data_IF_856816663635
#
_entry.id   IF_856816663635
#
_cell.length_a   1.000
_cell.length_b   1.000
_cell.length_c   1.000
_cell.angle_alpha   90.00
_cell.angle_beta   90.00
_cell.angle_gamma   90.00
#
_symmetry.space_group_name_H-M   'P 1'
#
loop_
_entity.id
_entity.type
_entity.pdbx_description
1 polymer ?
#
# COMPACT_ATOMS: atom_id res chain seq x y z
N UNK A 1 -4.45 32.67 -47.62
CA UNK A 1 -5.77 32.66 -46.57
C UNK A 1 -4.78 31.27 -45.67
N UNK A 2 -4.33 31.27 -44.56
CA UNK A 2 -3.23 30.39 -43.71
C UNK A 2 -4.29 30.33 -42.87
N UNK A 3 -4.83 29.30 -42.11
CA UNK A 3 -5.54 28.68 -41.44
C UNK A 3 -4.26 28.53 -39.99
N UNK A 4 -4.46 29.24 -39.33
CA UNK A 4 -3.48 28.66 -38.13
C UNK A 4 -4.58 27.91 -36.89
N UNK A 5 -4.51 26.14 -37.41
CA UNK A 5 -4.81 25.59 -36.30
C UNK A 5 -4.05 25.45 -34.73
N UNK A 6 -5.42 25.61 -34.34
CA UNK A 6 -5.03 26.17 -32.58
C UNK A 6 -5.06 24.96 -31.95
N UNK A 7 -4.30 24.31 -31.67
CA UNK A 7 -3.77 22.82 -30.90
C UNK A 7 -3.93 23.21 -29.39
N UNK A 8 -4.74 23.46 -28.82
CA UNK A 8 -4.93 23.41 -27.54
C UNK A 8 -4.05 22.23 -26.84
N UNK A 9 -3.20 21.86 -26.48
CA UNK A 9 -2.41 21.42 -25.45
C UNK A 9 -3.35 21.23 -23.86
N UNK A 10 -3.61 20.36 -23.51
CA UNK A 10 -4.41 20.03 -22.60
C UNK A 10 -3.11 19.46 -21.56
N UNK A 11 -2.47 20.31 -21.05
CA UNK A 11 -1.53 19.92 -19.95
C UNK A 11 -2.52 18.78 -19.15
N UNK A 12 -2.21 17.50 -19.29
CA UNK A 12 -2.07 16.24 -18.74
C UNK A 12 -1.34 16.55 -17.04
N UNK A 13 -1.41 17.66 -16.02
CA UNK A 13 -0.95 17.16 -14.81
C UNK A 13 -0.83 15.94 -14.62
N UNK A 14 -0.47 15.05 -14.06
CA UNK A 14 -0.63 13.66 -13.43
C UNK A 14 -0.86 14.58 -11.83
N UNK A 15 -2.08 14.75 -11.47
CA UNK A 15 -2.31 14.68 -10.41
C UNK A 15 -1.93 13.95 -9.40
N UNK A 16 -0.33 13.77 -9.27
CA UNK A 16 -0.54 12.84 -7.68
C UNK A 16 -1.29 13.35 -6.34
N UNK A 17 -1.87 12.43 -6.00
CA UNK A 17 -2.96 13.09 -4.68
C UNK A 17 -2.09 13.59 -3.92
N UNK A 18 -2.39 14.80 -3.44
CA UNK A 18 -1.48 15.89 -2.89
C UNK A 18 -1.16 14.42 -1.18
N UNK A 19 -0.30 14.55 -1.03
CA UNK A 19 -0.07 13.64 0.88
C UNK A 19 0.96 14.43 1.05
N UNK A 20 0.80 14.09 2.78
CA UNK A 20 1.75 14.00 3.89
C UNK A 20 2.71 12.99 4.27
N UNK A 21 3.74 12.78 3.40
CA UNK A 21 4.39 11.54 4.26
C UNK A 21 4.97 11.19 5.28
N UNK A 22 4.23 10.73 6.05
CA UNK A 22 5.43 10.10 7.78
C UNK A 22 6.55 10.63 7.55
N UNK A 23 7.23 11.03 8.08
CA UNK A 23 8.75 11.06 8.48
C UNK A 23 9.07 9.80 8.78
N UNK A 24 10.74 9.50 8.74
CA UNK A 24 11.44 8.47 9.07
C UNK A 24 10.84 7.94 10.68
N UNK A 25 10.58 8.40 11.55
CA UNK A 25 10.30 8.25 12.70
C UNK A 25 8.85 7.29 12.97
N UNK A 26 9.55 6.08 13.26
CA UNK A 26 8.07 5.39 13.49
C UNK A 26 7.58 5.79 14.62
N UNK A 27 6.18 5.43 14.00
CA UNK A 27 4.84 5.93 14.47
C UNK A 27 4.31 7.18 14.44
N UNK A 28 5.19 7.95 13.61
CA UNK A 28 4.85 8.92 12.46
C UNK A 28 3.63 9.15 11.71
N UNK A 29 2.57 10.41 11.62
CA UNK A 29 1.46 10.14 10.95
C UNK A 29 1.50 10.90 10.10
N UNK A 30 0.82 10.97 8.82
CA UNK A 30 0.51 11.84 8.08
C UNK A 30 -0.83 11.30 7.11
N UNK A 31 -1.06 11.77 5.82
CA UNK A 31 -2.17 11.46 5.41
C UNK A 31 -2.06 11.27 3.98
N UNK A 32 -3.02 10.66 3.05
CA UNK A 32 -3.08 10.84 1.84
C UNK A 32 -4.75 11.11 1.42
N UNK A 33 -5.06 11.20 -0.22
CA UNK A 33 -6.20 11.27 -0.53
C UNK A 33 -6.74 10.05 -1.26
N UNK A 34 -7.88 9.43 -0.49
CA UNK A 34 -8.60 8.59 -1.55
C UNK A 34 -10.03 9.34 -1.78
N UNK A 35 -9.97 9.53 -2.94
CA UNK A 35 -10.84 10.38 -4.12
C UNK A 35 -10.68 11.99 -3.44
N UNK A 36 -12.27 12.41 -2.70
CA UNK A 36 -12.34 13.73 -1.86
C UNK A 36 -12.06 13.84 -0.21
N UNK A 37 -11.83 12.48 -0.38
CA UNK A 37 -11.31 11.67 1.26
C UNK A 37 -10.11 12.05 1.60
N UNK A 38 -9.76 12.57 3.10
CA UNK A 38 -8.35 12.22 3.38
C UNK A 38 -8.36 11.00 4.30
N UNK A 39 -7.30 10.17 4.26
CA UNK A 39 -7.40 8.59 5.26
C UNK A 39 -5.49 9.39 5.65
N UNK A 40 -5.60 9.27 7.37
CA UNK A 40 -4.08 9.04 7.97
C UNK A 40 -3.39 7.33 7.77
N UNK A 41 -2.16 7.83 7.32
CA UNK A 41 -1.24 6.86 7.26
C UNK A 41 0.06 6.98 8.17
N UNK A 42 1.17 5.84 8.65
CA UNK A 42 1.49 6.01 9.39
C UNK A 42 3.10 5.16 9.32
N UNK A 43 3.66 5.53 9.97
CA UNK A 43 5.42 4.94 9.17
C UNK A 43 5.02 3.96 10.35
N UNK A 44 5.04 2.46 9.78
CA UNK A 44 5.35 1.28 10.91
C UNK A 44 6.46 0.51 11.30
N UNK A 45 6.90 0.15 12.26
CA UNK A 45 8.27 -0.24 12.58
C UNK A 45 8.92 -1.19 11.65
N UNK A 46 8.05 -2.05 10.48
CA UNK A 46 9.17 -2.61 9.85
C UNK A 46 9.46 -0.95 8.48
N UNK A 47 9.42 -0.06 8.59
CA UNK A 47 10.04 0.99 8.37
C UNK A 47 9.30 1.63 6.56
N UNK A 48 8.08 0.81 6.56
CA UNK A 48 7.20 1.05 5.03
C UNK A 48 5.80 2.12 5.95
N UNK A 49 5.46 2.99 5.18
CA UNK A 49 4.48 3.61 5.18
C UNK A 49 2.87 2.69 5.33
N UNK A 50 2.33 2.41 6.02
CA UNK A 50 0.81 1.87 6.26
C UNK A 50 -0.66 2.92 6.48
N UNK A 51 -1.63 2.29 5.71
CA UNK A 51 -2.68 3.09 6.36
C UNK A 51 -3.03 2.36 7.48
N UNK A 52 -3.54 3.70 8.72
CA UNK A 52 -3.44 3.64 9.88
C UNK A 52 -5.21 3.74 10.41
N UNK A 53 -5.86 3.53 9.24
CA UNK A 53 -7.28 3.27 9.33
C UNK A 53 -7.46 1.98 8.04
N UNK A 54 -8.78 1.64 8.47
CA UNK A 54 -9.40 0.45 7.18
C UNK A 54 -9.99 1.39 5.96
N UNK A 55 -9.26 0.90 4.89
CA UNK A 55 -10.29 2.36 3.39
C UNK A 55 -12.04 1.49 3.61
N UNK A 56 -12.64 2.83 3.48
CA UNK A 56 -13.77 3.04 3.82
C UNK A 56 -13.73 3.36 5.14
N UNK A 57 -12.81 3.55 5.79
CA UNK A 57 -13.43 3.83 7.65
C UNK A 57 -13.70 5.53 7.57
N UNK A 58 -13.98 5.86 8.70
CA UNK A 58 -14.74 6.88 9.23
C UNK A 58 -13.57 8.06 9.88
N UNK A 59 -12.50 7.34 10.81
CA UNK A 59 -11.76 7.32 11.92
C UNK A 59 -10.66 6.40 11.53
N UNK A 60 -9.91 7.01 12.29
CA UNK A 60 -8.49 5.72 13.03
C UNK A 60 -9.39 4.98 14.10
N UNK A 61 -8.91 4.00 14.42
CA UNK A 61 -9.60 3.09 15.35
C UNK A 61 -9.14 4.09 16.80
N UNK A 62 -10.11 4.46 17.95
CA UNK A 62 -10.21 4.70 19.41
C UNK A 62 -9.59 3.46 19.97
N UNK A 63 -10.35 1.80 19.71
CA UNK A 63 -10.41 0.99 20.08
C UNK A 63 -10.18 -0.47 19.31
N UNK A 64 -10.03 -1.52 19.82
CA UNK A 64 -10.24 -2.40 18.79
C UNK A 64 -11.55 -2.73 18.38
N UNK A 65 -12.10 -2.37 18.86
CA UNK A 65 -13.59 -2.80 18.46
C UNK A 65 -14.60 -1.70 18.36
N UNK A 66 -13.72 -0.53 17.69
CA UNK A 66 -14.49 0.64 17.26
C UNK A 66 -15.03 0.44 15.89
N UNK A 67 -16.58 0.65 15.84
CA UNK A 67 -17.60 0.47 14.97
C UNK A 67 -17.18 1.65 13.47
N UNK A 68 -16.48 2.59 13.74
CA UNK A 68 -16.78 3.64 13.03
C UNK A 68 -15.27 3.40 12.53
N UNK A 69 -14.09 2.37 12.82
CA UNK A 69 -12.83 2.42 12.47
C UNK A 69 -13.02 0.44 11.44
N UNK A 70 -13.78 0.34 11.42
CA UNK A 70 -13.95 -0.87 10.95
C UNK A 70 -14.05 -1.00 9.32
N UNK A 71 -14.15 0.19 8.23
CA UNK A 71 -14.21 0.30 7.17
C UNK A 71 -14.68 -0.55 6.45
N UNK A 72 -14.90 -1.03 5.27
CA UNK A 72 -15.36 -1.27 4.30
C UNK A 72 -14.91 -3.28 3.94
N UNK A 73 -15.55 -4.07 3.23
CA UNK A 73 -15.12 -5.34 2.99
C UNK A 73 -15.35 -5.91 1.70
N UNK A 74 -13.88 -6.23 1.11
CA UNK A 74 -13.83 -5.96 0.14
C UNK A 74 -13.56 -7.81 -0.24
N UNK A 75 -14.42 -8.12 -2.06
CA UNK A 75 -13.94 -9.33 -2.23
C UNK A 75 -12.80 -9.00 -2.92
N UNK A 76 -12.09 -10.34 -2.85
CA UNK A 76 -10.73 -10.32 -3.02
C UNK A 76 -10.25 -10.26 -5.03
N UNK A 77 -10.02 -9.64 -5.34
CA UNK A 77 -9.95 -9.24 -6.50
C UNK A 77 -10.82 -7.86 -7.34
N UNK A 78 -11.34 -7.54 -6.68
CA UNK A 78 -12.01 -5.97 -6.85
C UNK A 78 -11.49 -5.24 -6.60
N UNK A 79 -12.06 -3.85 -7.28
CA UNK A 79 -11.61 -2.51 -6.99
C UNK A 79 -12.74 -2.04 -6.26
N UNK A 80 -12.56 -0.58 -5.87
CA UNK A 80 -13.40 0.35 -5.25
C UNK A 80 -14.99 0.34 -6.48
N UNK A 81 -15.21 -0.69 -6.19
CA UNK A 81 -17.04 -0.32 -7.32
C UNK A 81 -18.32 0.01 -6.73
N UNK A 82 -17.78 0.08 -5.62
CA UNK A 82 -18.94 0.08 -4.36
C UNK A 82 -20.12 -0.90 -3.74
N UNK A 83 -19.27 -2.00 -3.92
CA UNK A 83 -19.63 -3.51 -3.37
C UNK A 83 -19.40 -3.95 -2.33
N UNK A 84 -18.07 -3.33 -1.38
CA UNK A 84 -17.48 -3.16 -0.49
C UNK A 84 -17.73 -2.67 1.05
N UNK A 85 -18.89 -1.36 0.46
CA UNK A 85 -20.13 -1.19 1.67
C UNK A 85 -20.56 -2.10 2.03
N UNK A 86 -20.47 -2.21 3.35
CA UNK A 86 -21.05 -2.93 4.61
C UNK A 86 -22.75 -3.54 4.49
N UNK A 87 -23.64 -2.30 3.88
CA UNK A 87 -24.33 -2.07 3.55
C UNK A 87 -25.04 -2.12 1.93
N UNK A 88 -24.23 -2.76 1.32
CA UNK A 88 -24.47 -2.84 -0.31
C UNK A 88 -24.89 -4.23 -0.67
N UNK A 89 -26.08 -3.81 -1.69
CA UNK A 89 -27.26 -5.05 -1.66
C UNK A 89 -26.19 -6.53 -2.03
N UNK A 90 -26.67 -7.44 -2.08
CA UNK A 90 -26.30 -8.86 -2.31
C UNK A 90 -26.83 -9.18 -4.16
N UNK A 91 -26.12 -9.76 -4.76
CA UNK A 91 -26.34 -10.63 -5.99
C UNK A 91 -25.76 -11.75 -6.07
N UNK A 92 -26.27 -13.10 -6.89
CA UNK A 92 -25.72 -14.25 -7.06
C UNK A 92 -24.83 -14.01 -7.80
N UNK A 93 -23.56 -14.80 -8.16
CA UNK A 93 -22.42 -14.76 -8.60
C UNK A 93 -22.20 -15.31 -9.74
N UNK A 94 -23.55 -16.30 -10.04
CA UNK A 94 -24.00 -16.55 -10.87
C UNK A 94 -24.55 -16.07 -12.12
N UNK A 95 -25.01 -14.59 -12.18
CA UNK A 95 -25.42 -13.43 -12.93
C UNK A 95 -24.09 -12.78 -13.18
N UNK A 96 -22.94 -13.23 -13.08
CA UNK A 96 -21.62 -12.71 -14.22
C UNK A 96 -21.58 -13.56 -14.87
N UNK A 97 -20.79 -13.18 -15.96
CA UNK A 97 -20.60 -13.77 -17.17
C UNK A 97 -19.33 -12.83 -18.13
N UNK A 98 -17.82 -13.79 -17.86
CA UNK A 98 -17.65 -14.66 -16.80
C UNK A 98 -17.75 -14.22 -15.12
N UNK A 99 -17.67 -15.31 -14.29
CA UNK A 99 -17.93 -15.25 -13.01
C UNK A 99 -16.24 -14.78 -12.35
N UNK A 100 -15.86 -13.57 -13.16
CA UNK A 100 -14.33 -13.09 -12.37
C UNK A 100 -14.00 -11.47 -12.98
N UNK A 101 -12.99 -10.96 -13.04
CA UNK A 101 -13.10 -9.76 -12.61
C UNK A 101 -12.87 -9.26 -13.86
N UNK A 102 -12.98 -9.83 -15.55
CA UNK A 102 -13.56 -9.39 -16.48
C UNK A 102 -14.61 -9.73 -16.52
N UNK A 103 -15.57 -10.35 -16.08
CA UNK A 103 -16.98 -9.91 -16.22
C UNK A 103 -17.88 -8.93 -15.07
N UNK A 104 -16.81 -8.30 -14.69
CA UNK A 104 -17.60 -7.25 -13.76
C UNK A 104 -17.69 -5.41 -14.95
N UNK A 105 -17.17 -5.88 -15.80
CA UNK A 105 -17.26 -4.96 -17.06
C UNK A 105 -16.65 -3.58 -16.31
N UNK A 106 -17.73 -2.59 -16.06
CA UNK A 106 -17.82 -1.07 -16.09
C UNK A 106 -17.70 -0.86 -14.39
N UNK A 107 -18.23 -2.51 -13.32
CA UNK A 107 -18.50 -2.21 -11.57
C UNK A 107 -19.47 -3.06 -12.03
N UNK A 108 -19.82 -3.27 -10.35
CA UNK A 108 -20.92 -3.43 -10.00
C UNK A 108 -21.13 -2.81 -8.11
N UNK A 109 -21.98 -2.59 -7.41
CA UNK A 109 -22.24 -1.84 -6.13
C UNK A 109 -22.72 -3.29 -5.53
N UNK A 110 -22.75 -4.34 -6.02
CA UNK A 110 -23.30 -5.61 -5.39
C UNK A 110 -22.44 -6.08 -5.07
N UNK A 111 -22.23 -6.81 -3.45
CA UNK A 111 -21.36 -8.26 -3.31
C UNK A 111 -22.22 -9.39 -3.42
N UNK A 112 -20.81 -10.15 -4.46
CA UNK A 112 -21.79 -11.12 -5.43
C UNK A 112 -21.25 -12.44 -4.18
N UNK A 113 -22.65 -13.32 -4.09
CA UNK A 113 -22.57 -14.12 -3.16
C UNK A 113 -22.99 -15.53 -3.81
N UNK A 114 -22.83 -16.67 -3.36
CA UNK A 114 -22.84 -17.97 -3.68
C UNK A 114 -22.62 -19.10 -2.77
N UNK A 115 -23.19 -20.60 -3.70
CA UNK A 115 -22.84 -21.66 -2.76
C UNK A 115 -21.58 -22.47 -3.29
N UNK A 116 -20.46 -22.81 -2.89
CA UNK A 116 -19.06 -23.63 -3.16
C UNK A 116 -18.47 -23.45 -4.30
N UNK A 117 -17.18 -22.86 -4.38
CA UNK A 117 -16.36 -21.92 -3.12
C UNK A 117 -16.91 -20.79 -3.57
N UNK A 118 -17.45 -19.90 -2.23
CA UNK A 118 -18.42 -18.90 -2.13
C UNK A 118 -18.33 -17.66 -3.55
N UNK A 119 -19.10 -18.04 -4.27
CA UNK A 119 -18.71 -17.67 -5.68
C UNK A 119 -18.36 -16.55 -6.34
N UNK A 120 -17.41 -15.88 -5.88
CA UNK A 120 -16.80 -14.65 -6.66
C UNK A 120 -15.78 -15.08 -6.83
N UNK A 121 -15.34 -14.82 -8.23
CA UNK A 121 -14.31 -15.37 -8.51
C UNK A 121 -14.14 -16.82 -9.15
N UNK A 122 -15.34 -17.46 -9.21
CA UNK A 122 -15.67 -19.05 -9.99
C UNK A 122 -14.72 -20.03 -9.07
N UNK A 123 -13.16 -20.67 -10.10
CA UNK A 123 -12.32 -21.53 -9.70
C UNK A 123 -11.88 -21.09 -8.86
N UNK A 124 -10.90 -19.73 -9.12
CA UNK A 124 -9.80 -18.95 -8.82
C UNK A 124 -8.41 -20.03 -9.31
N UNK A 125 -7.31 -19.52 -9.13
CA UNK A 125 -5.99 -20.49 -9.48
C UNK A 125 -5.24 -19.87 -8.40
N UNK A 126 -4.23 -20.64 -8.44
CA UNK A 126 -2.74 -19.81 -7.45
C UNK A 126 -2.39 -18.71 -8.45
N UNK A 127 -2.26 -18.87 -9.62
CA UNK A 127 -1.62 -17.59 -10.73
C UNK A 127 -2.04 -16.19 -10.99
N UNK A 128 -3.51 -16.93 -10.39
CA UNK A 128 -4.30 -15.08 -10.01
C UNK A 128 -3.69 -14.44 -9.19
N UNK A 129 -3.74 -12.69 -9.70
CA UNK A 129 -3.30 -11.80 -9.11
C UNK A 129 -4.59 -10.95 -8.59
N UNK A 130 -3.97 -9.85 -7.80
CA UNK A 130 -4.55 -8.92 -7.54
C UNK A 130 -3.85 -7.66 -7.06
N UNK A 131 -3.61 -7.24 -8.64
CA UNK A 131 -2.51 -6.01 -8.76
C UNK A 131 -2.28 -5.03 -10.03
N UNK A 132 -3.76 -5.75 -10.91
CA UNK A 132 -3.92 -5.06 -11.84
C UNK A 132 -4.53 -3.76 -12.14
N UNK A 133 -4.11 -2.36 -12.83
CA UNK A 133 -4.78 -1.49 -13.12
C UNK A 133 -6.04 -1.54 -13.99
N UNK A 134 -5.93 -2.87 -14.98
CA UNK A 134 -7.05 -3.08 -15.80
C UNK A 134 -7.68 -4.51 -15.49
N UNK A 135 -8.94 -4.66 -15.15
CA UNK A 135 -9.27 -6.05 -14.73
C UNK A 135 -9.47 -6.93 -15.87
N UNK A 136 -8.46 -8.37 -16.06
CA UNK A 136 -8.83 -9.14 -16.68
C UNK A 136 -9.13 -10.54 -15.85
N UNK A 137 -9.32 -11.69 -16.88
CA UNK A 137 -9.43 -12.78 -16.32
C UNK A 137 -8.98 -13.71 -15.23
N UNK A 138 -7.95 -13.36 -15.15
CA UNK A 138 -6.48 -13.76 -13.81
C UNK A 138 -6.20 -12.23 -13.28
N UNK A 139 -6.39 -11.32 -13.45
CA UNK A 139 -5.77 -9.82 -12.26
C UNK A 139 -6.69 -9.07 -12.28
N UNK A 140 -7.08 -9.30 -10.94
CA UNK A 140 -8.03 -8.19 -10.83
C UNK A 140 -7.59 -6.98 -10.50
N UNK A 141 -8.06 -5.42 -10.22
CA UNK A 141 -7.70 -4.14 -9.50
C UNK A 141 -8.22 -4.20 -7.81
N UNK A 142 -6.10 -3.80 -7.37
CA UNK A 142 -5.94 -3.74 -6.34
C UNK A 142 -6.53 -2.11 -6.58
N UNK A 143 -7.25 -2.38 -4.89
CA UNK A 143 -7.99 -1.12 -4.39
C UNK A 143 -7.00 -0.08 -3.73
N UNK A 144 -5.93 -0.16 -3.65
CA UNK A 144 -4.51 0.56 -3.42
C UNK A 144 -4.52 1.22 -3.78
N UNK A 145 -4.23 1.06 -5.24
CA UNK A 145 -3.95 1.49 -6.54
C UNK A 145 -4.97 3.18 -6.56
N UNK A 146 -5.89 3.12 -5.63
CA UNK A 146 -6.38 4.32 -5.98
C UNK A 146 -6.22 5.87 -4.97
N UNK A 147 -4.84 5.28 -3.99
CA UNK A 147 -4.22 6.16 -3.01
C UNK A 147 -2.71 6.97 -3.98
N UNK A 148 -2.72 5.93 -5.17
CA UNK A 148 -1.74 6.74 -6.24
C UNK A 148 -0.89 5.22 -6.12
N UNK A 149 0.19 5.14 -7.49
CA UNK A 149 0.88 3.91 -7.90
C UNK A 149 1.99 3.49 -7.33
N UNK A 150 2.61 3.99 -6.13
CA UNK A 150 3.04 3.19 -5.40
C UNK A 150 2.48 2.54 -3.68
N UNK A 151 1.08 2.43 -4.34
CA UNK A 151 0.38 2.04 -3.02
C UNK A 151 -0.52 0.52 -3.32
N UNK A 152 0.06 -0.25 -2.80
CA UNK A 152 -0.78 -2.30 -3.05
C UNK A 152 -1.24 -2.91 -1.84
N UNK A 153 -2.09 -3.24 -1.90
CA UNK A 153 -1.77 -4.55 -0.69
C UNK A 153 -0.76 -5.28 -0.16
N UNK A 154 -1.05 -5.71 0.97
CA UNK A 154 0.14 -6.30 1.35
C UNK A 154 0.53 -7.95 1.25
N UNK A 155 1.23 -7.93 1.03
CA UNK A 155 1.07 -9.73 0.69
C UNK A 155 1.47 -10.67 2.03
N UNK A 156 1.05 -11.99 1.89
CA UNK A 156 1.68 -12.64 3.49
C UNK A 156 2.79 -12.37 3.92
N UNK A 157 3.89 -12.37 3.18
CA UNK A 157 5.30 -11.71 3.76
C UNK A 157 5.08 -10.58 4.79
N UNK A 158 4.47 -9.29 4.16
CA UNK A 158 4.42 -8.02 4.19
C UNK A 158 3.47 -8.06 5.99
N UNK A 159 2.36 -9.07 5.72
CA UNK A 159 2.02 -9.22 7.23
C UNK A 159 2.56 -9.49 7.89
N UNK A 160 3.23 -10.83 7.71
CA UNK A 160 4.42 -12.16 8.58
C UNK A 160 5.63 -10.96 9.40
N UNK A 161 5.90 -10.31 8.13
CA UNK A 161 7.06 -9.22 8.84
C UNK A 161 6.41 -7.99 9.59
N UNK A 162 5.21 -6.92 9.11
CA UNK A 162 4.70 -6.30 10.04
C UNK A 162 4.25 -6.76 11.42
N UNK A 163 3.57 -7.93 11.40
CA UNK A 163 3.46 -8.47 12.38
C UNK A 163 4.05 -8.64 13.70
N UNK A 164 5.59 -9.31 13.49
CA UNK A 164 6.62 -9.53 14.11
C UNK A 164 7.18 -8.28 14.72
N UNK A 165 8.02 -6.79 13.77
CA UNK A 165 8.17 -5.81 14.11
C UNK A 165 7.41 -4.65 15.33
N UNK A 166 5.93 -5.01 14.81
CA UNK A 166 5.03 -4.27 15.57
C UNK A 166 4.54 -5.04 16.89
N UNK A 167 4.99 -6.35 16.90
CA UNK A 167 4.90 -7.42 18.39
C UNK A 167 3.33 -7.37 18.41
N UNK A 168 2.64 -7.24 17.35
CA UNK A 168 1.03 -8.02 17.16
C UNK A 168 0.82 -9.33 17.68
N UNK A 169 0.43 -10.09 18.41
CA UNK A 169 -0.37 -11.44 18.91
C UNK A 169 -1.75 -11.17 19.14
N UNK A 170 -2.50 -10.18 18.91
CA UNK A 170 -4.01 -10.37 19.30
C UNK A 170 -4.67 -9.12 19.13
N UNK A 171 -5.72 -9.04 19.00
CA UNK A 171 -6.29 -7.63 18.88
C UNK A 171 -6.11 -6.37 19.41
N UNK A 172 -5.60 -6.68 20.70
CA UNK A 172 -5.54 -5.44 22.06
C UNK A 172 -4.08 -4.93 21.55
N UNK A 173 -3.23 -6.29 21.55
CA UNK A 173 -1.53 -5.74 20.75
C UNK A 173 -2.03 -5.25 19.09
N UNK A 174 -2.82 -5.69 18.11
CA UNK A 174 -3.33 -4.87 17.04
C UNK A 174 -3.22 -3.73 17.16
N UNK A 175 -4.29 -3.52 18.01
CA UNK A 175 -4.96 -1.63 18.29
C UNK A 175 -4.49 -0.93 18.90
N UNK A 176 -3.09 -1.65 19.54
CA UNK A 176 -1.80 -0.84 20.75
C UNK A 176 -0.74 -0.64 19.56
N UNK A 177 -0.79 -1.27 18.52
CA UNK A 177 0.59 -0.86 17.32
C UNK A 177 0.35 0.53 16.97
N UNK A 178 1.70 0.55 15.77
CA UNK A 178 1.43 1.97 15.16
C UNK A 178 0.20 1.74 14.08
N UNK A 179 -0.35 0.07 13.68
CA UNK A 179 -1.11 0.17 12.60
C UNK A 179 -2.43 0.70 12.89
N UNK A 180 -2.91 0.63 14.14
CA UNK A 180 -3.87 0.13 14.93
C UNK A 180 -5.82 -0.27 14.69
N UNK A 181 -5.03 -1.48 14.30
CA UNK A 181 -4.97 -2.60 13.28
C UNK A 181 -7.23 -2.47 14.42
N UNK A 182 -8.52 -2.18 13.23
CA UNK A 182 -9.48 -2.49 14.06
C UNK A 182 -9.86 -3.62 13.74
N UNK A 183 -11.11 -4.64 14.87
CA UNK A 183 -11.75 -6.08 14.95
C UNK A 183 -12.93 -5.86 13.64
N UNK A 184 -12.69 -5.37 12.42
CA UNK A 184 -13.52 -5.00 11.80
C UNK A 184 -14.45 -6.25 11.13
N UNK A 185 -14.03 -7.24 11.32
CA UNK A 185 -14.78 -8.85 10.86
C UNK A 185 -14.66 -8.83 9.39
N UNK A 186 -15.84 -9.94 8.94
CA UNK A 186 -15.78 -10.36 7.63
C UNK A 186 -17.33 -10.24 7.45
N UNK A 187 -17.64 -10.10 5.59
CA UNK A 187 -18.75 -10.41 5.09
C UNK A 187 -18.69 -11.64 4.54
N UNK A 188 -19.97 -12.45 5.12
CA UNK A 188 -19.80 -14.48 4.51
C UNK A 188 -19.93 -13.99 2.60
N UNK A 189 -19.22 -14.64 2.24
CA UNK A 189 -19.43 -14.71 0.82
C UNK A 189 -20.87 -15.74 0.05
N UNK A 190 -21.42 -16.31 1.27
CA UNK A 190 -22.49 -17.17 0.90
C UNK A 190 -23.44 -16.66 1.27
N UNK A 191 -23.50 -16.08 2.36
CA UNK A 191 -25.23 -15.22 3.16
C UNK A 191 -24.73 -13.37 2.39
N UNK A 192 -24.02 -13.16 2.49
CA UNK A 192 -23.39 -11.77 2.70
C UNK A 192 -23.86 -11.11 4.08
N UNK A 193 -24.02 -11.89 4.84
CA UNK A 193 -23.96 -11.34 6.40
C UNK A 193 -22.30 -11.38 6.73
N UNK A 194 -22.38 -9.60 7.51
CA UNK A 194 -21.36 -9.38 8.52
C UNK A 194 -21.18 -10.15 9.75
N UNK A 195 -20.39 -11.11 9.57
CA UNK A 195 -19.55 -11.93 11.29
C UNK A 195 -18.21 -11.31 11.23
N UNK A 196 -18.59 -11.43 12.79
CA UNK A 196 -17.09 -11.44 13.77
C UNK A 196 -16.95 -9.73 13.77
N UNK A 197 -17.68 -8.57 13.44
CA UNK A 197 -17.40 -7.66 14.03
C UNK A 197 -17.47 -7.12 15.10
N UNK A 198 -16.19 -7.08 15.35
CA UNK A 198 -16.14 -6.47 17.16
C UNK A 198 -14.86 -7.30 17.83
N UNK A 199 -14.58 -8.96 16.94
CA UNK A 199 -14.26 -9.30 17.44
C UNK A 199 -12.92 -10.04 17.13
N UNK A 200 -12.74 -10.00 15.22
CA UNK A 200 -11.80 -10.31 14.77
C UNK A 200 -11.68 -9.03 13.59
N UNK A 201 -10.23 -9.00 13.50
CA UNK A 201 -9.46 -8.44 12.32
C UNK A 201 -9.49 -9.49 11.54
N UNK A 202 -10.17 -9.43 10.71
CA UNK A 202 -9.91 -9.79 9.26
C UNK A 202 -9.46 -8.80 8.08
N UNK A 203 -8.12 -9.21 7.13
CA UNK A 203 -7.46 -8.10 6.73
C UNK A 203 -7.11 -9.12 5.25
N UNK A 204 -7.85 -8.63 3.99
CA UNK A 204 -7.19 -9.26 2.90
C UNK A 204 -5.23 -9.24 2.81
N UNK A 205 -4.72 -10.33 2.35
CA UNK A 205 -3.60 -10.03 1.47
C UNK A 205 -3.91 -10.13 0.06
N UNK A 206 -2.51 -9.30 -0.91
CA UNK A 206 -2.65 -9.48 -2.30
C UNK A 206 -2.14 -10.98 -2.48
N UNK A 207 -1.49 -12.19 -1.85
CA UNK A 207 -0.93 -13.48 -2.31
C UNK A 207 -2.31 -14.00 -2.75
N UNK A 208 -2.49 -15.09 -3.92
CA UNK A 208 -3.51 -16.11 -3.75
C UNK A 208 -2.85 -17.32 -3.50
N UNK A 209 -3.93 -17.87 -3.32
CA UNK A 209 -3.97 -19.28 -2.41
C UNK A 209 -4.54 -20.19 -3.28
N UNK A 210 -4.82 -21.08 -4.28
CA UNK A 210 -5.55 -21.59 -5.01
C UNK A 210 -7.07 -20.91 -5.21
N UNK A 211 -7.86 -21.98 -4.89
CA UNK A 211 -9.56 -21.35 -4.58
C UNK A 211 -9.32 -20.58 -3.97
N UNK A 212 -8.85 -20.36 -2.74
CA UNK A 212 -8.58 -19.22 -1.56
C UNK A 212 -7.85 -17.99 -2.26
N UNK A 213 -7.15 -17.05 -1.19
CA UNK A 213 -6.40 -15.50 -0.92
C UNK A 213 -6.46 -15.82 0.67
N UNK A 214 -4.51 -15.20 0.52
CA UNK A 214 -4.10 -15.47 2.03
C UNK A 214 -4.97 -14.22 2.74
N UNK A 215 -5.01 -14.33 3.50
CA UNK A 215 -5.92 -13.53 5.01
C UNK A 215 -5.03 -12.87 5.74
N UNK A 216 -4.98 -12.00 6.95
CA UNK A 216 -4.39 -11.73 8.03
C UNK A 216 -5.77 -11.70 8.76
N UNK A 217 -5.96 -12.94 9.77
CA UNK A 217 -6.68 -12.83 11.01
C UNK A 217 -6.14 -12.55 12.31
N UNK A 218 -6.67 -12.08 13.17
CA UNK A 218 -5.72 -11.28 14.33
C UNK A 218 -7.61 -11.76 15.06
N UNK A 219 -6.72 -12.68 16.36
CA UNK A 219 -8.40 -13.11 17.24
C UNK A 219 -7.49 -12.54 18.29
N UNK A 220 -8.24 -12.89 19.86
CA UNK A 220 -8.10 -12.15 21.19
C UNK A 220 -6.86 -12.70 21.67
N UNK A 221 -6.35 -13.90 21.14
CA UNK A 221 -5.61 -15.17 21.70
C UNK A 221 -4.79 -15.09 20.48
N UNK A 222 -4.67 -15.13 19.37
CA UNK A 222 -3.62 -15.20 18.11
C UNK A 222 -4.09 -15.05 17.28
N UNK A 223 -2.75 -14.86 16.35
CA UNK A 223 -2.67 -14.25 14.67
C UNK A 223 -2.12 -15.03 13.72
N UNK A 224 -2.81 -14.95 12.58
CA UNK A 224 -2.61 -15.65 11.66
C UNK A 224 -2.15 -14.61 10.56
N UNK A 225 -1.05 -14.52 9.81
CA UNK A 225 -0.79 -13.91 8.49
C UNK A 225 -1.04 -14.69 7.56
N UNK A 226 -1.23 -15.75 7.86
CA UNK A 226 -1.04 -17.23 6.38
C UNK A 226 -2.30 -18.02 6.24
N UNK A 227 -3.77 -17.44 6.85
CA UNK A 227 -4.93 -18.04 6.75
C UNK A 227 -5.27 -17.85 5.02
N UNK A 228 -6.24 -18.63 5.02
CA UNK A 228 -6.83 -19.21 4.16
C UNK A 228 -8.32 -18.72 4.10
N UNK A 229 -8.88 -18.05 2.79
CA UNK A 229 -10.06 -17.09 3.05
C UNK A 229 -10.86 -17.50 1.39
N UNK A 230 -11.99 -17.81 1.08
CA UNK A 230 -12.36 -17.76 -0.23
C UNK A 230 -12.66 -16.38 -0.22
N UNK A 231 -12.07 -16.60 -1.81
CA UNK A 231 -12.35 -14.68 -2.89
C UNK A 231 -13.26 -13.85 -2.31
N UNK A 232 -15.04 -14.80 -1.90
CA UNK A 232 -16.07 -14.07 -2.30
C UNK A 232 -16.27 -13.67 -0.47
N UNK A 233 -15.22 -13.90 0.27
CA UNK A 233 -15.99 -13.11 1.50
C UNK A 233 -15.39 -11.69 1.07
N UNK A 234 -15.86 -10.72 2.47
CA UNK A 234 -15.64 -9.86 2.05
C UNK A 234 -14.88 -9.46 3.20
N UNK A 235 -13.30 -8.57 3.20
CA UNK A 235 -12.24 -8.48 4.51
C UNK A 235 -11.79 -6.83 4.27
N UNK A 236 -11.26 -6.39 5.10
CA UNK A 236 -10.98 -5.39 4.88
C UNK A 236 -9.75 -5.11 4.82
N UNK A 237 -9.37 -4.07 3.96
CA UNK A 237 -7.77 -3.15 3.08
C UNK A 237 -7.06 -2.55 4.35
N UNK A 238 -5.83 -2.80 4.19
CA UNK A 238 -4.96 -2.02 4.67
C UNK A 238 -3.67 -2.06 3.75
N UNK A 239 -3.94 -0.66 2.62
CA UNK A 239 -3.09 -0.47 1.90
C UNK A 239 -1.35 0.20 2.51
N UNK A 240 -0.35 -0.63 1.50
CA UNK A 240 1.00 -0.57 2.26
C UNK A 240 1.69 -0.09 0.82
N UNK A 241 2.45 1.03 1.29
CA UNK A 241 3.97 1.44 0.57
C UNK A 241 5.27 1.58 0.46
N UNK A 242 6.08 0.26 -0.18
CA UNK A 242 7.05 0.05 0.10
C UNK A 242 8.14 1.07 -0.20
N UNK A 243 7.78 1.69 -1.64
CA UNK A 243 8.61 3.13 -2.25
C UNK A 243 8.81 3.85 -0.81
N UNK A 244 8.50 4.08 -0.26
CA UNK A 244 8.33 4.95 1.43
C UNK A 244 9.44 4.43 2.51
N UNK A 245 9.85 3.75 2.13
CA UNK A 245 10.34 2.83 3.29
C UNK A 245 12.06 3.55 3.66
N UNK A 246 12.21 3.36 4.70
CA UNK A 246 13.64 3.53 5.50
C UNK A 246 14.70 2.61 5.41
N UNK A 247 15.61 2.95 4.37
CA UNK A 247 16.92 1.87 4.20
C UNK A 247 17.46 1.97 5.32
N UNK A 248 18.06 0.41 5.43
CA UNK A 248 18.79 0.10 6.40
C UNK A 248 20.03 1.08 6.95
N UNK A 249 20.22 1.62 8.04
CA UNK A 249 21.24 3.12 8.22
C UNK A 249 20.25 4.09 8.83
N UNK A 250 19.21 4.05 9.41
CA UNK A 250 18.57 5.19 10.15
C UNK A 250 18.22 4.65 11.29
N UNK A 251 19.64 4.61 12.15
CA UNK A 251 19.43 5.06 13.61
C UNK A 251 19.97 6.48 13.76
N UNK A 252 18.66 7.65 14.04
CA UNK A 252 19.35 8.89 13.76
C UNK A 252 18.53 9.81 14.24
N UNK A 253 18.12 9.93 15.43
CA UNK A 253 16.93 10.86 15.78
C UNK A 253 16.97 12.57 15.02
N UNK A 254 16.13 13.32 14.06
CA UNK A 254 16.38 14.61 13.94
C UNK A 254 16.57 15.12 12.33
N UNK A 255 15.57 15.12 11.46
CA UNK A 255 15.78 15.46 10.34
C UNK A 255 16.85 14.96 9.66
N UNK A 256 16.48 13.92 9.46
CA UNK A 256 17.55 12.94 8.83
C UNK A 256 17.67 13.09 7.05
N UNK A 257 18.81 13.15 6.59
CA UNK A 257 19.44 13.16 4.98
C UNK A 257 17.93 12.16 4.51
N UNK A 258 17.63 12.49 3.28
CA UNK A 258 16.48 12.12 2.32
C UNK A 258 17.38 11.84 1.42
N UNK A 259 16.78 11.06 0.25
CA UNK A 259 17.29 10.47 -0.94
C UNK A 259 16.24 10.01 -2.11
N UNK A 260 15.71 10.82 -2.77
CA UNK A 260 14.28 10.42 -3.30
C UNK A 260 14.27 11.00 -4.78
N UNK A 261 13.56 10.41 -5.67
CA UNK A 261 12.47 9.32 -5.32
C UNK A 261 13.86 7.79 -5.17
N UNK A 262 13.09 6.68 -4.73
CA UNK A 262 13.79 5.86 -4.26
C UNK A 262 12.47 4.72 -4.01
N UNK A 263 12.97 3.82 -5.07
CA UNK A 263 13.79 3.76 -6.75
C UNK A 263 13.42 4.82 -7.33
N UNK A 264 14.42 4.91 -7.69
CA UNK A 264 14.55 5.95 -8.98
C UNK A 264 14.92 5.65 -10.16
N UNK A 265 14.32 6.30 -11.34
CA UNK A 265 14.76 6.54 -12.56
C UNK A 265 16.38 7.06 -12.99
N UNK A 266 16.42 7.32 -12.01
CA UNK A 266 17.89 7.97 -12.18
C UNK A 266 18.14 9.30 -12.21
N UNK A 267 17.03 10.27 -11.82
CA UNK A 267 17.52 11.44 -11.22
C UNK A 267 16.82 11.39 -9.73
N UNK A 268 17.24 11.82 -9.17
CA UNK A 268 17.27 12.22 -7.35
C UNK A 268 17.03 13.11 -6.61
N UNK A 269 16.76 13.65 -5.54
CA UNK A 269 17.41 14.51 -4.93
C UNK A 269 17.35 14.28 -3.51
N UNK A 270 18.57 14.81 -2.74
CA UNK A 270 19.26 14.52 -1.85
C UNK A 270 18.85 16.16 -0.84
N UNK A 271 18.31 15.58 -0.21
CA UNK A 271 17.20 17.29 1.21
C UNK A 271 18.17 16.19 2.84
N UNK A 272 19.03 17.77 2.87
CA UNK A 272 19.49 17.49 4.36
C UNK A 272 18.66 18.41 5.15
N UNK A 273 17.55 18.80 5.04
CA UNK A 273 16.47 20.06 5.42
C UNK A 273 17.12 21.50 5.37
N UNK A 274 17.76 21.82 6.05
CA UNK A 274 18.53 23.36 6.26
C UNK A 274 20.22 23.15 6.41
N UNK A 275 20.64 22.10 6.53
CA UNK A 275 21.92 21.97 6.70
C UNK A 275 22.42 21.93 4.99
N UNK A 276 23.91 22.32 4.61
CA UNK A 276 24.31 22.75 3.87
C UNK A 276 25.49 21.45 2.93
N UNK A 277 24.71 20.42 2.01
CA UNK A 277 25.52 19.48 1.60
C UNK A 277 26.36 19.94 0.67
N UNK A 278 27.95 19.89 1.12
CA UNK A 278 29.21 20.12 0.83
C UNK A 278 29.73 18.59 -0.60
N UNK A 279 28.94 17.80 -0.39
CA UNK A 279 29.72 16.85 -1.40
C UNK A 279 28.39 15.43 -1.60
N UNK A 280 28.30 14.98 -2.91
CA UNK A 280 27.69 13.87 -3.09
C UNK A 280 28.00 12.98 -3.96
N UNK A 281 28.22 11.36 -3.25
CA UNK A 281 29.05 10.32 -3.75
C UNK A 281 28.19 8.62 -4.05
N UNK A 282 27.91 8.52 -5.74
CA UNK A 282 27.09 7.94 -5.82
C UNK A 282 28.51 6.47 -5.89
N UNK A 283 27.94 4.83 -5.39
CA UNK A 283 28.64 3.82 -5.15
C UNK A 283 27.69 3.18 -5.61
N UNK A 284 28.61 1.77 -6.34
CA UNK A 284 28.09 0.67 -6.73
C UNK A 284 27.62 -0.21 -5.34
N UNK A 285 27.04 -1.09 -5.66
CA UNK A 285 26.54 -2.17 -4.51
C UNK A 285 28.08 -3.35 -4.11
N UNK A 286 29.27 -2.66 -5.02
CA UNK A 286 30.56 -3.40 -4.60
C UNK A 286 31.52 -2.16 -3.80
N UNK A 287 31.02 -1.42 -3.79
CA UNK A 287 31.44 -0.05 -3.19
C UNK A 287 32.41 0.57 -3.94
N UNK A 288 32.48 0.38 -5.76
CA UNK A 288 33.44 1.10 -6.71
C UNK A 288 32.30 2.45 -6.82
N UNK A 289 33.59 3.42 -6.87
CA UNK A 289 32.93 5.09 -7.22
C UNK A 289 32.36 4.98 -8.34
N UNK A 290 31.25 5.79 -8.67
CA UNK A 290 30.37 5.73 -9.72
C UNK A 290 30.19 7.44 -10.04
N UNK A 291 30.36 8.13 -8.97
CA UNK A 291 29.49 9.60 -9.60
C UNK A 291 30.01 10.30 -8.53
N UNK A 292 30.57 11.76 -8.63
CA UNK A 292 30.37 12.50 -7.15
C UNK A 292 30.03 13.94 -7.84
N UNK A 293 29.37 14.80 -6.96
CA UNK A 293 28.91 16.10 -6.93
C UNK A 293 29.49 17.03 -5.48
N UNK A 294 29.20 18.60 -6.18
CA UNK A 294 29.36 18.85 -4.87
C UNK A 294 28.49 20.14 -5.06
N UNK A 295 27.27 20.06 -4.79
CA UNK A 295 26.22 21.27 -4.73
C UNK A 295 26.74 22.27 -4.57
N UNK A 296 27.00 22.08 -2.97
CA UNK A 296 27.27 23.58 -2.12
C UNK A 296 25.15 23.81 -1.58
N UNK A 297 24.37 22.58 -1.89
CA UNK A 297 23.00 23.38 -1.44
C UNK A 297 22.67 22.47 -0.42
N UNK A 298 21.39 22.64 0.32
CA UNK A 298 20.68 21.86 1.05
C UNK A 298 19.98 20.83 0.28
N UNK A 299 19.55 21.10 -0.74
CA UNK A 299 18.47 19.95 -1.06
C UNK A 299 18.80 19.91 -2.84
N UNK A 300 20.03 19.24 -3.17
CA UNK A 300 20.11 19.91 -4.93
C UNK A 300 19.48 17.95 -4.95
N UNK A 301 19.05 18.66 -6.60
CA UNK A 301 18.61 17.61 -7.38
C UNK A 301 19.65 16.80 -8.36
N UNK A 302 20.30 15.56 -8.16
CA UNK A 302 21.12 15.61 -9.15
C UNK A 302 20.56 14.05 -10.33
N UNK A 303 21.46 14.09 -11.28
CA UNK A 303 21.19 13.26 -12.29
C UNK A 303 22.32 12.19 -11.99
N UNK A 304 21.58 10.81 -12.43
CA UNK A 304 23.07 9.46 -12.23
C UNK A 304 22.83 9.56 -14.04
N UNK A 305 24.13 8.81 -14.30
CA UNK A 305 24.34 7.75 -15.34
C UNK A 305 23.50 7.20 -15.81
N UNK A 306 23.77 6.26 -17.03
CA UNK A 306 22.76 5.00 -17.48
C UNK A 306 23.31 4.11 -16.48
N UNK A 307 22.31 3.66 -15.39
CA UNK A 307 22.80 2.66 -14.17
C UNK A 307 21.90 1.23 -14.76
N UNK A 308 22.06 0.68 -14.43
CA UNK A 308 21.58 -0.76 -14.79
C UNK A 308 20.37 -1.24 -13.65
N UNK A 309 19.54 -1.60 -13.26
CA UNK A 309 18.27 -2.35 -12.13
C UNK A 309 19.03 -2.67 -11.15
N UNK A 310 18.83 -2.37 -10.06
CA UNK A 310 20.27 -2.85 -8.54
C UNK A 310 20.22 -1.79 -7.52
N UNK A 311 20.88 -2.11 -6.52
CA UNK A 311 21.22 -1.59 -5.25
C UNK A 311 22.67 -0.49 -5.51
N UNK A 312 22.27 0.52 -5.50
CA UNK A 312 23.69 1.52 -4.90
C UNK A 312 23.42 2.69 -3.67
N UNK A 313 24.57 3.03 -3.76
CA UNK A 313 25.00 3.29 -2.39
C UNK A 313 25.35 4.61 -2.84
N UNK A 314 24.25 6.22 -1.70
CA UNK A 314 24.57 7.03 -1.54
C UNK A 314 25.69 7.68 -0.62
N UNK A 315 26.26 8.58 -0.85
CA UNK A 315 27.08 9.19 0.42
C UNK A 315 26.76 10.43 0.39
N UNK A 316 26.68 11.54 1.73
CA UNK A 316 26.45 12.48 1.53
C UNK A 316 27.59 13.28 2.91
N UNK A 317 28.23 13.88 2.48
CA UNK A 317 28.95 14.95 3.01
C UNK A 317 28.51 16.18 3.54
N UNK A 318 28.59 16.15 4.77
CA UNK A 318 28.26 17.50 4.76
C UNK A 318 29.11 18.39 6.57
N UNK A 319 28.58 19.63 6.89
CA UNK A 319 29.34 20.08 7.81
C UNK A 319 29.43 19.09 9.31
N UNK A 320 28.11 18.42 9.39
CA UNK A 320 27.67 18.02 10.36
C UNK A 320 28.63 15.98 10.36
N UNK A 321 28.97 16.09 9.50
CA UNK A 321 29.62 14.95 9.31
C UNK A 321 29.09 13.90 7.49
N UNK A 322 29.35 12.69 7.70
CA UNK A 322 29.44 11.76 6.63
C UNK A 322 28.06 11.02 6.84
N UNK A 323 27.58 10.84 6.18
CA UNK A 323 25.99 10.07 6.29
C UNK A 323 26.22 9.05 4.47
N UNK A 324 25.05 7.81 4.65
CA UNK A 324 25.29 7.37 3.90
C UNK A 324 23.80 6.84 3.60
N UNK A 325 23.43 6.71 2.69
CA UNK A 325 21.77 6.18 2.13
C UNK A 325 21.92 4.91 0.69
N UNK A 326 21.17 4.03 1.21
CA UNK A 326 20.54 3.21 -0.14
C UNK A 326 19.68 3.67 -1.03
N UNK A 327 20.27 3.35 -2.60
CA UNK A 327 19.13 4.20 -3.60
C UNK A 327 19.37 2.69 -4.71
N UNK A 328 17.72 2.11 -4.73
CA UNK A 328 17.51 1.45 -5.71
C UNK A 328 17.34 2.29 -7.14
N UNK A 329 18.12 1.97 -8.66
CA UNK A 329 17.16 2.09 -9.38
C UNK A 329 16.31 1.33 -10.19
N UNK A 330 15.48 1.76 -10.86
CA UNK A 330 14.13 0.89 -11.68
C UNK A 330 14.37 1.99 -12.69
N UNK A 331 14.24 1.33 -14.09
CA UNK A 331 13.98 1.48 -14.98
C UNK A 331 13.07 1.22 -15.94
#
# INVERSE_FOLDING_TARGET
MRTLLLITLLSMVLYLPAQDIPSEVVGDAGWVLFGPDTMIVVRAADGHVWLQQNMGAENVAAEHNDPTAFGDLYQWGRWHDGHASRTSPTAPAATLAPNNPLGLGMGSGSFYIGSIPSDWWGTGSGSDTWEGSVAIAVNGIDPCTALGDAWQLPTQADWTNVLAVEAITNTTTAFSSNLKLSAGGARDGQTGTIINAGLYGQYWSGTASGVYAKDLTVGDTWVNPADDALRGYGMSVRCLNKALHVGLGDTGAGQGLRVFPNPSAGILTVDQGTALIERVEAYASDMRPIRVWNPKTASPSLTLPDLPNGLYWIKVVCAAGIQWRTLIIER
#
